data_IF_334670779910
#
_entry.id   IF_334670779910
#
_cell.length_a   1.000
_cell.length_b   1.000
_cell.length_c   1.000
_cell.angle_alpha   90.00
_cell.angle_beta   90.00
_cell.angle_gamma   90.00
#
_symmetry.space_group_name_H-M   'P 1'
#
loop_
_entity.id
_entity.type
_entity.pdbx_description
1 polymer ?
#
# COMPACT_ATOMS: atom_id res chain seq x y z
N UNK A 1 -8.62 23.66 -8.02
CA UNK A 1 -8.57 21.77 -7.56
C UNK A 1 -9.95 21.87 -7.62
N UNK A 2 -10.42 20.71 -8.03
CA UNK A 2 -11.92 20.23 -7.27
C UNK A 2 -11.62 19.51 -6.10
N UNK A 3 -12.76 19.65 -5.09
CA UNK A 3 -12.63 19.75 -4.08
C UNK A 3 -12.89 18.14 -3.49
N UNK A 4 -12.83 17.56 -4.46
CA UNK A 4 -12.53 15.93 -3.80
C UNK A 4 -11.50 15.04 -3.61
N UNK A 5 -10.19 15.66 -4.36
CA UNK A 5 -8.86 15.41 -4.36
C UNK A 5 -8.27 15.54 -3.46
N UNK A 6 -8.76 14.95 -2.04
CA UNK A 6 -7.89 15.00 -1.35
C UNK A 6 -7.27 13.46 -1.02
N UNK A 7 -6.27 13.59 -0.74
CA UNK A 7 -5.13 12.01 -0.83
C UNK A 7 -6.18 11.24 0.11
N UNK A 8 -6.23 9.96 -0.35
CA UNK A 8 -6.71 8.92 0.49
C UNK A 8 -6.23 8.01 1.31
N UNK A 9 -6.05 7.77 2.67
CA UNK A 9 -5.69 6.92 3.09
C UNK A 9 -5.71 5.44 3.05
N UNK A 10 -4.80 5.00 2.56
CA UNK A 10 -4.59 2.72 2.59
C UNK A 10 -4.16 2.37 4.20
N UNK A 11 -5.18 2.21 5.02
CA UNK A 11 -4.68 1.61 6.31
C UNK A 11 -4.41 0.40 6.52
N UNK A 12 -3.68 -0.08 7.21
CA UNK A 12 -2.96 -1.40 7.89
C UNK A 12 -2.78 -1.37 9.05
N UNK A 13 -2.53 -2.39 9.69
CA UNK A 13 -1.99 -2.72 11.00
C UNK A 13 -0.65 -3.72 11.07
N UNK A 14 0.13 -3.13 11.37
CA UNK A 14 1.34 -3.64 11.45
C UNK A 14 1.78 -3.88 12.79
N UNK A 15 1.57 -5.48 12.77
CA UNK A 15 1.94 -6.17 14.40
C UNK A 15 3.91 -6.24 14.55
N UNK A 16 4.41 -6.10 15.24
CA UNK A 16 5.89 -5.59 15.58
C UNK A 16 5.22 -6.62 16.69
N UNK A 17 6.92 -7.54 16.62
CA UNK A 17 7.30 -8.15 18.02
C UNK A 17 7.71 -6.99 19.08
N UNK A 18 7.55 -7.32 20.73
CA UNK A 18 8.49 -6.51 21.18
C UNK A 18 9.79 -6.16 20.72
N UNK A 19 10.48 -7.12 20.91
CA UNK A 19 12.23 -6.90 20.21
C UNK A 19 12.07 -5.38 18.81
N UNK A 20 11.37 -5.98 18.04
CA UNK A 20 11.17 -5.03 16.70
C UNK A 20 10.70 -3.73 17.11
N UNK A 21 9.34 -3.50 18.36
CA UNK A 21 9.03 -2.57 18.67
C UNK A 21 10.25 -1.56 19.04
N UNK A 22 11.36 -2.01 20.24
CA UNK A 22 12.09 -1.77 21.43
C UNK A 22 13.21 -1.19 19.93
N UNK A 23 14.18 -2.38 19.10
CA UNK A 23 14.81 -1.50 18.63
C UNK A 23 14.54 -0.41 17.45
N UNK A 24 13.43 -0.49 16.44
CA UNK A 24 12.97 0.13 15.41
C UNK A 24 13.75 -0.66 14.42
N UNK A 25 14.67 0.18 13.41
CA UNK A 25 15.31 0.06 12.46
C UNK A 25 14.42 -0.29 10.92
N UNK A 26 14.63 -0.41 9.68
CA UNK A 26 14.02 -1.00 8.72
C UNK A 26 13.29 -1.76 8.78
N UNK A 27 12.02 -1.80 8.08
CA UNK A 27 11.21 -3.26 8.19
C UNK A 27 10.97 -3.39 6.24
N UNK A 28 10.60 -4.33 6.00
CA UNK A 28 9.74 -4.65 4.46
C UNK A 28 8.57 -4.30 4.71
N UNK A 29 7.62 -3.71 4.23
CA UNK A 29 6.67 -3.95 4.06
C UNK A 29 6.18 -4.08 2.58
N UNK A 30 5.00 -5.32 2.37
CA UNK A 30 4.74 -4.96 1.06
C UNK A 30 2.91 -4.31 0.99
N UNK A 31 3.09 -3.80 0.50
CA UNK A 31 2.02 -2.45 0.09
C UNK A 31 1.14 -3.84 -1.12
N UNK A 32 0.09 -4.58 -0.80
CA UNK A 32 -1.05 -4.27 -1.74
C UNK A 32 -1.85 -3.15 -2.56
N UNK A 33 -1.90 -2.76 -3.62
CA UNK A 33 -2.44 -2.02 -4.62
C UNK A 33 -3.33 -2.29 -6.03
N UNK A 34 -4.04 -2.03 -6.58
CA UNK A 34 -4.69 -2.01 -7.31
C UNK A 34 -4.35 -1.10 -8.50
N UNK A 35 -4.03 -1.64 -9.39
CA UNK A 35 -3.50 -0.99 -11.25
C UNK A 35 -3.92 -1.18 -12.55
N UNK A 36 -4.42 -0.25 -12.92
CA UNK A 36 -4.48 -0.71 -14.18
C UNK A 36 -4.20 -1.99 -14.61
N UNK A 37 -4.82 -2.33 -15.49
CA UNK A 37 -3.67 -3.83 -16.59
C UNK A 37 -3.07 -3.30 -17.28
N UNK A 38 -2.08 -3.78 -17.43
CA UNK A 38 -1.02 -3.66 -18.56
C UNK A 38 -1.01 -4.06 -19.70
N UNK A 39 -1.93 -5.42 -20.02
CA UNK A 39 -2.43 -5.73 -21.44
C UNK A 39 -3.45 -5.54 -21.93
N UNK A 40 -4.22 -4.84 -20.83
CA UNK A 40 -5.59 -4.38 -22.26
C UNK A 40 -5.95 -2.73 -21.58
N UNK A 41 -4.82 -1.93 -21.18
CA UNK A 41 -4.47 -0.73 -20.83
C UNK A 41 -5.92 -0.39 -20.04
N UNK A 42 -6.65 -1.46 -19.16
CA UNK A 42 -7.55 -0.39 -18.42
C UNK A 42 -9.30 -1.04 -18.42
N UNK A 43 -8.84 -1.66 -20.30
CA UNK A 43 -10.40 -1.69 -21.05
C UNK A 43 -11.15 -3.05 -20.28
N UNK A 44 -10.16 -4.05 -20.35
CA UNK A 44 -10.91 -5.32 -19.80
C UNK A 44 -10.95 -6.22 -20.94
N UNK A 45 -11.15 -5.65 -22.26
CA UNK A 45 -11.07 -6.43 -23.20
C UNK A 45 -9.74 -6.51 -24.17
N UNK A 46 -9.68 -7.78 -24.68
CA UNK A 46 -8.92 -8.21 -25.63
C UNK A 46 -9.43 -8.61 -26.95
N UNK A 47 -9.36 -7.49 -27.85
CA UNK A 47 -10.17 -7.42 -28.64
C UNK A 47 -11.51 -7.74 -28.89
N UNK A 48 -12.45 -9.33 -28.69
CA UNK A 48 -14.03 -9.68 -28.73
C UNK A 48 -14.00 -10.38 -27.48
N UNK A 49 -12.82 -11.05 -26.99
CA UNK A 49 -13.03 -11.30 -25.65
C UNK A 49 -12.41 -10.54 -24.40
N UNK A 50 -12.95 -11.10 -23.64
CA UNK A 50 -12.11 -10.41 -22.15
C UNK A 50 -10.77 -10.42 -21.86
N UNK A 51 -10.25 -9.51 -21.16
CA UNK A 51 -8.98 -9.72 -20.91
C UNK A 51 -8.51 -10.65 -20.33
N UNK A 52 -7.43 -11.61 -20.44
CA UNK A 52 -7.36 -12.82 -19.37
C UNK A 52 -6.32 -12.83 -18.60
N UNK A 53 -5.67 -11.16 -18.82
CA UNK A 53 -5.00 -10.91 -17.41
C UNK A 53 -5.30 -10.63 -16.13
N UNK A 54 -6.44 -10.09 -16.90
CA UNK A 54 -7.54 -8.77 -15.97
C UNK A 54 -8.72 -9.83 -15.42
N UNK A 55 -8.87 -10.64 -16.12
CA UNK A 55 -10.36 -11.65 -16.25
C UNK A 55 -11.38 -10.36 -16.71
N UNK A 56 -11.07 -9.32 -17.58
CA UNK A 56 -12.45 -8.51 -17.85
C UNK A 56 -12.58 -7.37 -16.98
N UNK A 57 -11.72 -7.14 -15.81
CA UNK A 57 -11.95 -6.35 -15.01
C UNK A 57 -11.58 -4.72 -15.32
N UNK A 58 -10.09 -4.93 -15.99
CA UNK A 58 -9.21 -4.15 -16.61
C UNK A 58 -8.13 -3.39 -15.78
N UNK A 59 -8.58 -4.22 -14.49
CA UNK A 59 -7.45 -4.07 -12.80
C UNK A 59 -6.66 -5.17 -12.68
N UNK A 60 -5.48 -4.87 -12.20
CA UNK A 60 -5.41 -6.26 -11.27
C UNK A 60 -4.42 -6.14 -10.42
N UNK A 61 -4.35 -7.09 -9.08
CA UNK A 61 -3.49 -6.86 -7.99
C UNK A 61 -2.22 -6.36 -8.17
N UNK A 62 -1.46 -5.80 -7.32
CA UNK A 62 0.22 -5.54 -7.45
C UNK A 62 0.27 -5.29 -6.33
N UNK A 63 1.93 -5.98 -6.24
CA UNK A 63 2.56 -5.59 -4.91
C UNK A 63 3.92 -4.61 -4.98
N UNK A 64 3.59 -3.65 -3.93
CA UNK A 64 5.34 -3.44 -4.04
C UNK A 64 6.00 -2.73 -2.52
N UNK A 65 7.10 -3.47 -2.68
CA UNK A 65 7.84 -3.48 -1.57
C UNK A 65 8.43 -1.97 -1.41
N UNK A 66 7.83 -1.53 0.17
CA UNK A 66 8.56 -0.40 0.75
C UNK A 66 9.69 -0.92 2.45
N UNK A 67 10.70 0.05 2.07
CA UNK A 67 11.48 -0.22 3.31
C UNK A 67 10.47 1.17 4.33
N UNK A 68 10.05 0.69 5.09
CA UNK A 68 9.41 1.60 6.35
C UNK A 68 10.95 1.58 7.59
N UNK A 69 10.83 3.38 7.78
CA UNK A 69 11.74 3.66 9.08
C UNK A 69 11.26 3.79 10.46
N UNK A 70 11.53 2.79 10.89
CA UNK A 70 10.98 2.52 12.49
C UNK A 70 11.45 3.24 13.24
N UNK A 71 11.33 4.28 14.45
CA UNK A 71 12.01 5.12 15.15
C UNK A 71 12.29 3.85 16.37
N UNK A 72 12.68 3.77 17.30
CA UNK A 72 13.19 2.75 18.05
C UNK A 72 12.03 3.20 19.10
N UNK A 73 11.46 2.08 20.19
CA UNK A 73 10.78 2.37 21.14
C UNK A 73 9.40 2.84 20.98
N UNK A 74 8.72 2.28 20.14
CA UNK A 74 7.74 2.48 19.46
C UNK A 74 6.53 1.94 20.14
N UNK A 75 5.58 2.96 20.58
CA UNK A 75 4.61 2.24 21.67
C UNK A 75 3.31 1.71 21.11
N UNK A 76 2.51 0.62 20.96
CA UNK A 76 1.28 0.47 20.95
C UNK A 76 0.38 1.44 20.66
N UNK A 77 -0.51 1.22 19.33
CA UNK A 77 -1.37 2.30 19.13
C UNK A 77 -0.34 3.68 17.99
N UNK A 78 0.63 3.47 18.02
CA UNK A 78 1.39 4.38 17.07
C UNK A 78 0.66 4.62 15.84
N UNK A 79 0.12 5.76 14.90
CA UNK A 79 0.44 5.74 13.91
C UNK A 79 1.43 6.24 13.03
N UNK A 80 1.27 5.69 12.03
CA UNK A 80 2.37 5.78 11.18
C UNK A 80 2.23 6.14 10.25
N UNK A 81 2.66 7.21 9.33
CA UNK A 81 2.23 7.67 7.64
C UNK A 81 3.24 7.95 6.92
N UNK A 82 3.02 7.27 5.77
CA UNK A 82 4.01 7.43 4.50
C UNK A 82 3.26 8.34 3.49
N UNK A 83 3.57 9.47 2.64
CA UNK A 83 3.15 9.26 1.12
C UNK A 83 3.43 8.32 0.27
N UNK A 84 2.81 8.22 -0.85
CA UNK A 84 2.85 6.98 -1.66
C UNK A 84 3.52 7.63 -2.39
N UNK A 85 3.60 8.85 -3.06
CA UNK A 85 3.83 9.14 -4.76
C UNK A 85 5.61 9.12 -4.62
N UNK A 86 6.27 8.58 -3.85
CA UNK A 86 7.93 8.15 -4.08
C UNK A 86 8.01 6.80 -4.62
N UNK A 87 6.15 6.14 -4.58
CA UNK A 87 6.52 5.08 -5.17
C UNK A 87 5.37 5.16 -6.48
N UNK A 88 5.48 5.83 -6.98
CA UNK A 88 4.79 6.44 -8.09
C UNK A 88 2.87 6.12 -8.05
N UNK A 89 2.78 6.31 -6.78
CA UNK A 89 1.14 6.55 -6.58
C UNK A 89 0.98 7.56 -6.03
N UNK A 90 0.02 8.06 -7.13
CA UNK A 90 -0.44 9.36 -6.45
C UNK A 90 -1.71 9.27 -5.89
N UNK A 91 -2.09 10.59 -4.73
CA UNK A 91 -3.09 10.35 -4.22
C UNK A 91 -3.66 9.71 -3.39
N UNK A 92 -2.75 9.02 -2.91
CA UNK A 92 -2.50 7.96 -1.61
C UNK A 92 -1.61 8.08 -0.78
N UNK A 93 -1.61 7.71 0.74
CA UNK A 93 -0.79 8.06 1.65
C UNK A 93 -1.17 6.51 2.01
N UNK A 94 -0.25 6.13 3.19
CA UNK A 94 -0.15 5.00 3.85
C UNK A 94 0.00 4.86 5.47
N UNK A 95 -0.92 4.75 6.14
CA UNK A 95 -1.39 5.07 7.20
C UNK A 95 -1.49 3.54 7.89
N UNK A 96 -0.28 3.40 8.88
CA UNK A 96 -0.09 2.08 9.76
C UNK A 96 -0.34 2.27 11.05
N UNK A 97 -1.91 2.00 11.84
CA UNK A 97 -1.41 1.33 13.01
C UNK A 97 -0.23 0.47 13.81
N UNK A 98 0.06 0.97 14.51
CA UNK A 98 1.29 -0.22 15.32
C UNK A 98 0.69 -1.22 16.55
N UNK A 99 0.91 -2.29 16.26
CA UNK A 99 0.41 -3.16 17.25
C UNK A 99 1.62 -3.84 17.67
N UNK A 100 1.56 -4.42 18.68
CA UNK A 100 2.67 -4.89 19.22
C UNK A 100 2.23 -6.41 20.16
N UNK A 101 2.57 -6.88 19.73
CA UNK A 101 2.39 -9.12 19.78
C UNK A 101 3.42 -10.08 20.20
N UNK A 102 2.77 -10.80 20.70
CA UNK A 102 3.62 -11.80 20.64
C UNK A 102 4.31 -12.69 19.72
#
# INVERSE_FOLDING_TARGET
MPKGERPQALEFELILTPDEAQRGGVLAFGLPYVDECPRCAGSGEDWLFHCRACHGTGVVEQRRVMNLRLPPRIRPGTILEAPLSDYGIVNLYLRLRVRVGP
#
